data_IF_770513455585
#
_entry.id   IF_770513455585
#
_cell.length_a   1.000
_cell.length_b   1.000
_cell.length_c   1.000
_cell.angle_alpha   90.00
_cell.angle_beta   90.00
_cell.angle_gamma   90.00
#
_symmetry.space_group_name_H-M   'P 1'
#
loop_
_entity.id
_entity.type
_entity.pdbx_description
1 polymer ?
#
# COMPACT_ATOMS: atom_id res chain seq x y z
N UNK A 1 10.57 8.98 -1.38
CA UNK A 1 11.03 9.86 -0.23
C UNK A 1 11.44 10.98 -0.29
N UNK A 2 12.53 10.91 -1.50
CA UNK A 2 13.08 12.42 -1.58
C UNK A 2 11.74 13.57 -1.00
N UNK A 3 10.69 13.50 -1.90
CA UNK A 3 9.48 14.55 -1.33
C UNK A 3 9.38 15.08 0.28
N UNK A 4 9.00 13.38 0.64
CA UNK A 4 8.72 13.50 2.50
C UNK A 4 9.87 14.21 3.25
N UNK A 5 11.37 13.95 2.83
CA UNK A 5 12.34 14.58 3.25
C UNK A 5 12.84 16.20 3.04
N UNK A 6 12.70 16.53 1.68
CA UNK A 6 12.44 17.98 1.15
C UNK A 6 11.73 18.57 2.09
N UNK A 7 10.10 18.15 2.24
CA UNK A 7 8.83 18.95 3.29
C UNK A 7 9.53 18.86 4.56
N UNK A 8 10.24 17.76 5.21
CA UNK A 8 10.96 18.11 6.33
C UNK A 8 12.07 19.11 6.67
N UNK A 9 12.37 18.49 5.41
CA UNK A 9 13.80 19.38 5.63
C UNK A 9 13.77 21.32 5.98
N UNK A 10 12.60 21.92 4.56
CA UNK A 10 12.51 23.10 4.69
C UNK A 10 11.49 23.32 6.17
N UNK A 11 10.69 22.64 6.36
CA UNK A 11 9.70 22.80 7.56
C UNK A 11 10.66 22.96 9.27
N UNK A 12 11.51 22.47 8.95
CA UNK A 12 12.64 22.29 10.29
C UNK A 12 13.13 23.69 10.37
N UNK A 13 13.39 24.07 9.08
CA UNK A 13 14.62 25.37 8.81
C UNK A 13 13.60 26.39 9.24
N UNK A 14 12.47 26.27 8.47
CA UNK A 14 11.40 27.18 8.82
C UNK A 14 10.86 28.15 10.18
N UNK A 15 11.22 26.78 10.83
CA UNK A 15 10.71 26.64 12.51
C UNK A 15 12.45 27.11 13.21
N UNK A 16 13.28 27.16 12.33
CA UNK A 16 14.35 27.78 13.16
C UNK A 16 15.66 26.70 13.46
N UNK A 17 14.75 25.43 13.37
CA UNK A 17 16.04 24.48 13.58
C UNK A 17 17.30 24.42 12.63
N UNK A 18 18.84 23.56 13.23
CA UNK A 18 20.21 23.38 12.64
C UNK A 18 19.21 21.62 11.90
N UNK A 19 19.38 21.70 10.96
CA UNK A 19 19.12 20.45 9.66
C UNK A 19 20.65 20.15 9.62
N UNK A 20 20.41 18.58 9.54
CA UNK A 20 21.67 17.88 9.63
C UNK A 20 20.64 16.82 8.84
N UNK A 21 21.31 16.61 7.55
CA UNK A 21 20.55 15.78 6.24
C UNK A 21 21.90 15.22 6.13
N UNK A 22 21.43 13.18 6.26
CA UNK A 22 22.20 12.02 5.51
C UNK A 22 21.40 11.64 4.20
N UNK A 23 21.83 11.04 3.02
CA UNK A 23 20.99 10.79 2.39
C UNK A 23 22.33 10.25 1.08
N UNK A 24 22.32 8.96 0.74
CA UNK A 24 23.26 8.63 -0.14
C UNK A 24 22.99 8.76 -1.65
N UNK A 25 21.31 8.78 -2.01
CA UNK A 25 21.05 9.17 -3.12
C UNK A 25 21.28 10.61 -3.75
N UNK A 26 22.60 11.06 -4.69
CA UNK A 26 22.85 12.57 -5.14
C UNK A 26 21.58 13.47 -6.02
N UNK A 27 20.52 12.19 -6.54
CA UNK A 27 19.81 12.99 -7.30
C UNK A 27 18.40 13.21 -6.53
N UNK A 28 18.71 13.28 -5.55
CA UNK A 28 17.84 14.22 -4.75
C UNK A 28 17.36 15.83 -4.39
N UNK A 29 16.27 15.99 -4.50
CA UNK A 29 15.78 17.76 -3.97
C UNK A 29 16.89 18.38 -2.47
N UNK A 30 16.03 17.10 -1.33
CA UNK A 30 16.87 17.28 -0.69
C UNK A 30 17.83 17.41 0.32
N UNK A 31 18.88 16.45 -0.68
CA UNK A 31 20.35 16.89 -0.80
C UNK A 31 21.31 18.02 -1.63
N UNK A 32 20.14 18.72 -2.21
CA UNK A 32 20.59 20.28 -2.83
C UNK A 32 21.15 20.92 -1.36
N UNK A 33 22.31 21.67 -1.62
CA UNK A 33 22.90 22.13 0.04
C UNK A 33 22.49 23.92 0.40
N UNK A 34 21.13 23.97 -0.53
CA UNK A 34 20.31 25.33 0.30
C UNK A 34 18.92 24.63 1.40
N UNK A 35 18.87 23.49 1.11
CA UNK A 35 17.57 23.17 1.40
C UNK A 35 17.91 22.27 3.41
N UNK A 36 19.48 22.01 3.64
CA UNK A 36 19.43 21.28 4.93
C UNK A 36 21.22 22.23 5.43
N UNK A 37 21.64 22.61 6.75
CA UNK A 37 22.24 23.35 7.64
C UNK A 37 23.76 22.49 7.19
N UNK A 38 23.34 21.31 6.94
CA UNK A 38 24.70 20.18 6.78
C UNK A 38 23.83 19.13 5.61
N UNK A 39 24.48 18.52 4.81
CA UNK A 39 24.24 17.69 3.86
C UNK A 39 25.29 16.83 4.10
N UNK A 40 24.74 15.52 4.32
CA UNK A 40 25.80 14.04 3.81
C UNK A 40 25.97 13.26 3.07
N UNK A 41 26.08 13.07 1.31
CA UNK A 41 26.15 12.32 0.46
C UNK A 41 27.04 10.93 1.08
N UNK A 42 26.19 10.36 1.64
CA UNK A 42 27.05 9.36 2.47
C UNK A 42 26.27 8.11 3.05
N UNK A 43 27.03 6.71 2.88
CA UNK A 43 25.96 5.55 3.27
C UNK A 43 25.34 5.46 4.47
N UNK A 44 23.97 5.62 4.41
CA UNK A 44 22.82 5.27 5.35
C UNK A 44 23.34 3.94 6.37
N UNK A 45 24.44 3.67 6.73
CA UNK A 45 24.72 2.71 7.87
C UNK A 45 24.75 3.37 9.23
N UNK A 46 24.69 2.23 10.09
CA UNK A 46 24.94 2.54 12.06
C UNK A 46 26.36 3.70 12.13
N UNK A 47 27.36 2.84 11.36
CA UNK A 47 28.96 3.81 11.69
C UNK A 47 28.52 4.53 10.87
N UNK A 48 28.29 5.30 9.47
CA UNK A 48 28.33 6.43 9.24
C UNK A 48 27.14 7.27 9.45
N UNK A 49 26.21 7.07 10.50
CA UNK A 49 25.36 8.13 10.87
C UNK A 49 26.08 7.83 12.84
N UNK A 50 26.89 7.23 13.05
CA UNK A 50 27.30 7.88 14.28
C UNK A 50 28.31 8.30 14.02
N UNK A 51 29.14 8.24 13.03
CA UNK A 51 30.30 8.78 13.05
C UNK A 51 29.74 11.00 12.87
N UNK A 52 28.74 11.04 12.02
CA UNK A 52 27.89 12.42 12.17
C UNK A 52 27.46 12.76 13.58
N UNK A 53 26.73 11.74 14.45
CA UNK A 53 26.50 12.02 15.48
C UNK A 53 27.55 13.19 16.39
N UNK A 54 29.02 12.05 15.77
CA UNK A 54 30.16 12.30 16.80
C UNK A 54 30.50 13.94 16.36
N UNK A 55 30.41 14.09 15.19
CA UNK A 55 30.90 15.28 14.75
C UNK A 55 29.93 16.44 14.93
N UNK A 56 28.72 16.45 14.50
CA UNK A 56 27.76 16.96 14.51
C UNK A 56 26.71 17.54 15.83
N UNK A 57 27.08 16.46 16.53
CA UNK A 57 26.16 16.94 18.01
C UNK A 57 24.82 16.85 17.88
N UNK A 58 24.00 16.17 16.77
CA UNK A 58 22.39 16.82 17.12
C UNK A 58 21.52 16.43 18.05
N UNK A 59 21.27 17.12 18.65
CA UNK A 59 20.12 16.56 19.69
C UNK A 59 19.14 15.50 19.48
N UNK A 60 18.36 15.39 18.19
CA UNK A 60 17.23 14.40 18.11
C UNK A 60 17.32 13.91 16.42
N UNK A 61 17.01 12.75 16.40
CA UNK A 61 17.13 12.50 14.89
C UNK A 61 15.56 11.91 14.50
N UNK A 62 15.10 12.23 13.34
CA UNK A 62 13.67 12.25 12.91
C UNK A 62 13.99 11.24 12.16
N UNK A 63 13.57 9.49 12.48
CA UNK A 63 13.79 8.48 11.21
C UNK A 63 12.61 8.35 10.54
N UNK A 64 11.61 8.99 10.53
CA UNK A 64 10.17 8.58 10.17
C UNK A 64 10.01 9.06 8.53
N UNK A 65 11.00 9.83 7.90
CA UNK A 65 11.04 10.38 6.53
C UNK A 65 11.91 9.38 5.52
N UNK A 66 12.26 9.11 6.02
CA UNK A 66 13.29 7.84 4.60
C UNK A 66 12.84 6.31 4.91
N UNK A 67 11.85 6.34 5.00
CA UNK A 67 11.35 4.71 4.19
C UNK A 67 12.49 3.68 5.86
N UNK A 68 12.36 2.36 4.89
CA UNK A 68 12.55 1.11 6.10
C UNK A 68 13.84 1.73 6.51
N UNK A 69 15.03 2.29 5.23
CA UNK A 69 16.51 2.11 5.38
C UNK A 69 16.97 3.02 6.82
N UNK A 70 16.40 4.42 6.56
CA UNK A 70 16.33 4.95 8.12
C UNK A 70 15.63 4.66 9.32
N UNK A 71 14.21 3.81 9.57
CA UNK A 71 14.31 3.07 10.52
C UNK A 71 15.06 2.08 10.79
N UNK A 72 15.41 1.04 9.95
CA UNK A 72 16.46 -0.05 10.35
C UNK A 72 17.85 0.69 11.00
N UNK A 73 17.75 1.63 10.50
CA UNK A 73 19.58 2.66 10.98
C UNK A 73 19.45 3.18 12.37
N UNK A 74 17.95 3.45 12.57
CA UNK A 74 17.64 4.16 13.35
C UNK A 74 17.34 3.19 14.72
N UNK A 75 17.03 2.24 14.56
CA UNK A 75 16.48 1.13 15.18
C UNK A 75 18.06 0.12 15.44
N UNK A 76 18.87 -0.12 14.62
CA UNK A 76 20.42 -0.75 14.86
C UNK A 76 21.15 0.96 16.16
N UNK A 77 21.25 2.02 15.60
CA UNK A 77 21.94 2.83 16.60
C UNK A 77 20.99 2.60 17.67
N UNK A 78 19.57 2.88 18.54
CA UNK A 78 19.17 2.83 19.37
C UNK A 78 19.49 1.43 20.08
N UNK A 79 19.59 0.73 19.28
CA UNK A 79 19.79 -1.06 20.18
C UNK A 79 21.32 -1.00 20.37
N UNK A 80 22.46 -0.41 19.56
CA UNK A 80 24.06 -0.32 19.93
C UNK A 80 24.15 0.54 21.51
N UNK A 81 23.04 1.34 21.75
CA UNK A 81 23.08 2.34 22.38
C UNK A 81 23.98 3.56 22.21
N UNK A 82 24.06 3.58 21.20
CA UNK A 82 24.79 5.20 20.28
C UNK A 82 24.21 6.35 20.53
N UNK A 83 22.92 6.21 20.17
CA UNK A 83 21.72 7.47 20.63
C UNK A 83 22.21 7.67 22.06
N UNK A 84 22.34 6.99 22.91
CA UNK A 84 22.16 7.38 24.55
C UNK A 84 24.17 7.54 24.88
N UNK A 85 24.73 7.25 24.20
CA UNK A 85 26.21 7.78 24.43
C UNK A 85 26.60 8.91 24.44
N UNK A 86 25.29 9.17 22.66
CA UNK A 86 25.67 10.40 21.78
C UNK A 86 24.20 11.85 22.85
N UNK A 87 23.66 11.15 23.52
CA UNK A 87 22.57 12.04 24.22
C UNK A 87 21.69 12.53 23.19
N UNK A 88 21.47 11.77 22.04
CA UNK A 88 20.45 12.29 20.68
C UNK A 88 18.86 11.04 21.19
N UNK A 89 18.01 12.34 21.12
CA UNK A 89 16.72 11.54 21.11
C UNK A 89 16.20 11.42 19.65
N UNK A 90 15.32 10.21 20.20
CA UNK A 90 14.15 9.83 18.69
C UNK A 90 13.27 10.64 18.61
N UNK A 91 12.58 11.19 17.59
CA UNK A 91 11.49 12.01 17.62
C UNK A 91 10.27 11.52 16.11
N UNK A 92 9.40 11.58 16.78
CA UNK A 92 8.26 11.62 15.32
C UNK A 92 7.79 9.81 15.55
N UNK A 93 8.45 8.91 15.88
CA UNK A 93 8.23 7.99 16.83
C UNK A 93 9.45 6.88 17.19
N UNK A 94 8.87 6.79 18.68
CA UNK A 94 9.98 6.16 19.43
C UNK A 94 10.21 4.86 19.08
N UNK A 95 11.54 3.97 19.38
CA UNK A 95 11.93 2.99 19.36
C UNK A 95 10.81 1.66 19.56
N UNK A 96 10.05 1.51 20.53
CA UNK A 96 8.92 0.99 21.41
C UNK A 96 8.04 0.73 20.35
N UNK A 97 7.58 1.91 19.82
CA UNK A 97 6.72 2.56 18.86
C UNK A 97 6.79 1.11 17.13
N UNK A 98 7.96 1.39 16.82
CA UNK A 98 8.65 1.43 15.44
C UNK A 98 8.51 -0.39 16.09
N UNK A 99 9.05 -0.99 17.22
CA UNK A 99 9.10 -2.16 17.00
C UNK A 99 7.84 -3.33 17.17
N UNK A 100 6.82 -2.37 17.93
CA UNK A 100 5.18 -3.33 17.42
C UNK A 100 4.69 -3.42 16.81
N UNK A 101 5.13 -2.10 15.54
CA UNK A 101 4.73 -2.17 14.40
C UNK A 101 5.42 -2.94 13.78
N UNK A 102 6.76 -3.05 13.24
CA UNK A 102 7.32 -3.92 12.38
C UNK A 102 7.82 -5.43 12.52
N UNK A 103 7.61 -5.83 13.85
CA UNK A 103 8.05 -7.05 14.31
C UNK A 103 6.25 -7.17 14.36
N UNK A 104 6.06 -9.00 13.80
CA UNK A 104 4.70 -9.28 13.48
C UNK A 104 4.33 -9.71 14.70
N UNK A 105 4.73 -10.38 15.62
CA UNK A 105 4.45 -11.05 16.99
C UNK A 105 4.16 -9.92 17.77
N UNK A 106 4.85 -8.98 18.06
CA UNK A 106 4.93 -7.84 18.85
C UNK A 106 3.54 -7.18 18.40
N UNK A 107 3.24 -6.90 16.63
CA UNK A 107 2.29 -6.27 16.34
C UNK A 107 0.92 -6.93 16.36
N UNK A 108 0.71 -8.05 16.05
CA UNK A 108 -0.41 -9.40 16.58
C UNK A 108 -1.10 -9.37 18.04
N UNK A 109 0.26 -8.84 18.98
CA UNK A 109 -0.34 -9.23 20.08
C UNK A 109 -0.51 -7.81 20.59
N UNK A 110 -0.35 -6.90 20.23
CA UNK A 110 -0.45 -5.18 20.42
C UNK A 110 -1.87 -5.13 19.75
N UNK A 111 -2.26 -6.08 18.80
CA UNK A 111 -3.72 -5.87 18.13
C UNK A 111 -4.50 -6.73 19.04
N UNK A 112 -4.04 -8.02 19.48
CA UNK A 112 -5.12 -8.44 20.03
C UNK A 112 -5.43 -8.12 21.77
N UNK A 113 -4.56 -7.35 22.25
CA UNK A 113 -4.31 -6.53 23.11
C UNK A 113 -5.24 -5.25 23.33
N UNK A 114 -5.44 -4.54 22.09
CA UNK A 114 -6.11 -3.79 21.72
C UNK A 114 -7.68 -3.90 21.34
N UNK A 115 -7.96 -5.76 21.60
CA UNK A 115 -9.55 -6.12 20.79
C UNK A 115 -9.60 -6.00 19.22
N UNK A 116 -8.50 -5.62 18.20
CA UNK A 116 -8.23 -6.20 17.14
C UNK A 116 -8.26 -7.78 16.66
N UNK A 117 -8.83 -7.91 15.56
CA UNK A 117 -8.33 -8.80 14.81
C UNK A 117 -7.59 -8.73 13.71
N UNK A 118 -6.16 -9.32 13.77
CA UNK A 118 -5.66 -9.80 12.56
C UNK A 118 -5.80 -10.93 11.88
N UNK A 119 -5.33 -11.55 10.53
CA UNK A 119 -5.63 -12.81 10.29
C UNK A 119 -4.62 -14.11 11.28
N UNK A 120 -5.65 -14.61 11.68
CA UNK A 120 -5.23 -16.13 12.17
C UNK A 120 -4.25 -17.00 11.80
N UNK A 121 -2.96 -16.96 12.79
CA UNK A 121 -2.38 -17.69 12.25
C UNK A 121 -1.13 -18.09 13.52
N UNK A 122 -0.48 -19.62 13.19
CA UNK A 122 0.67 -20.01 13.97
C UNK A 122 1.42 -20.44 13.26
N UNK A 123 2.77 -21.07 13.80
CA UNK A 123 3.67 -22.08 13.28
C UNK A 123 3.51 -23.11 13.73
N UNK A 124 3.65 -23.93 13.15
CA UNK A 124 4.00 -25.68 13.34
C UNK A 124 4.84 -26.46 12.86
N UNK A 125 5.39 -27.74 13.27
CA UNK A 125 6.64 -28.55 12.81
C UNK A 125 6.26 -29.79 12.17
N UNK A 126 4.75 -30.19 12.51
CA UNK A 126 4.43 -31.30 12.03
C UNK A 126 3.32 -31.35 11.60
N UNK A 127 2.81 -32.36 10.89
CA UNK A 127 1.28 -32.34 9.87
C UNK A 127 0.29 -32.81 11.44
N UNK A 128 0.60 -33.47 12.09
CA UNK A 128 -0.34 -33.60 13.31
C UNK A 128 -0.65 -31.87 14.05
N UNK A 129 0.92 -31.30 14.25
CA UNK A 129 0.29 -29.70 14.69
C UNK A 129 -0.64 -29.27 13.83
N UNK A 130 0.04 -29.23 12.55
CA UNK A 130 -1.33 -28.90 11.47
C UNK A 130 -2.64 -29.28 11.54
N UNK A 131 -2.71 -30.71 11.78
CA UNK A 131 -3.92 -31.16 11.34
C UNK A 131 -4.90 -30.19 12.62
N UNK A 132 -4.31 -30.40 13.87
CA UNK A 132 -4.97 -29.71 15.11
C UNK A 132 -5.09 -28.23 14.96
N UNK A 133 -4.75 -27.39 14.19
CA UNK A 133 -4.62 -26.09 13.75
C UNK A 133 -5.69 -26.15 12.70
N UNK A 134 -5.98 -26.62 11.80
CA UNK A 134 -7.06 -26.71 10.62
C UNK A 134 -8.15 -25.69 10.52
N UNK A 135 -9.04 -26.71 11.72
CA UNK A 135 -10.56 -26.04 12.09
C UNK A 135 -10.56 -24.65 12.65
N UNK A 136 -9.40 -24.30 13.48
CA UNK A 136 -9.30 -23.10 14.24
C UNK A 136 -9.56 -21.89 12.65
N UNK A 137 -8.10 -22.05 11.89
CA UNK A 137 -7.91 -21.23 10.49
C UNK A 137 -9.12 -21.40 9.61
N UNK A 138 -9.02 -22.57 9.39
CA UNK A 138 -10.18 -22.45 8.37
C UNK A 138 -9.83 -22.49 7.06
N UNK A 139 -10.55 -22.57 5.89
CA UNK A 139 -9.92 -22.68 3.97
C UNK A 139 -10.57 -21.40 3.70
N UNK A 140 -9.99 -21.16 2.43
CA UNK A 140 -8.71 -21.21 2.28
C UNK A 140 -7.87 -20.49 3.07
N UNK A 141 -6.55 -21.62 3.52
CA UNK A 141 -5.66 -21.30 4.16
C UNK A 141 -3.65 -21.08 3.38
N UNK A 142 -3.53 -19.80 3.71
CA UNK A 142 -1.90 -19.85 3.21
C UNK A 142 -0.80 -20.47 3.84
N UNK A 143 0.00 -21.22 3.54
CA UNK A 143 1.27 -21.95 4.33
C UNK A 143 2.25 -21.79 3.67
N UNK A 144 3.11 -21.00 4.54
CA UNK A 144 4.51 -20.40 4.41
C UNK A 144 5.24 -21.14 5.41
N UNK A 145 6.60 -21.76 4.71
CA UNK A 145 7.46 -22.05 5.32
C UNK A 145 8.55 -21.09 5.56
N UNK A 146 8.62 -21.15 6.56
CA UNK A 146 10.01 -20.24 7.40
C UNK A 146 10.89 -20.47 6.81
N UNK A 147 12.30 -19.48 7.33
CA UNK A 147 13.85 -19.13 5.83
C UNK A 147 13.52 -19.92 4.33
N UNK A 148 12.28 -19.75 3.92
CA UNK A 148 12.85 -19.69 2.81
C UNK A 148 12.50 -18.29 1.90
N UNK A 149 12.83 -18.19 0.40
CA UNK A 149 12.90 -17.13 0.24
C UNK A 149 11.49 -17.04 -0.88
N UNK A 150 11.41 -15.88 -1.47
CA UNK A 150 10.45 -16.30 -2.86
C UNK A 150 9.02 -16.84 -2.83
N UNK A 151 8.49 -17.19 -1.55
CA UNK A 151 7.55 -18.08 -1.32
C UNK A 151 7.40 -19.86 -1.54
N UNK A 152 9.36 -19.71 -1.79
CA UNK A 152 9.69 -21.39 -2.06
C UNK A 152 9.03 -22.30 -0.66
N UNK A 153 8.39 -23.45 -1.60
CA UNK A 153 7.34 -24.41 -0.93
C UNK A 153 6.44 -23.85 -0.06
N UNK A 154 5.80 -22.88 -0.76
CA UNK A 154 4.54 -22.22 0.39
C UNK A 154 3.35 -22.48 -0.69
N UNK A 155 2.16 -22.25 -0.28
CA UNK A 155 1.14 -22.61 -0.80
C UNK A 155 -0.07 -22.04 -0.29
N UNK A 156 -1.60 -22.42 -1.24
CA UNK A 156 -2.86 -22.20 -0.73
C UNK A 156 -3.59 -23.40 -0.79
N UNK A 157 -4.05 -24.17 0.58
CA UNK A 157 -5.12 -25.11 0.66
C UNK A 157 -6.25 -24.83 0.62
N UNK A 158 -6.50 -25.52 -0.56
CA UNK A 158 -8.65 -24.54 -0.66
C UNK A 158 -9.06 -25.55 0.30
N UNK A 159 -8.78 -26.75 0.42
CA UNK A 159 -9.78 -27.68 1.04
C UNK A 159 -9.02 -29.01 2.10
N UNK A 160 -9.52 -29.30 2.74
CA UNK A 160 -8.86 -30.22 3.72
C UNK A 160 -8.09 -31.77 2.99
N UNK A 161 -8.84 -31.61 1.00
CA UNK A 161 -8.26 -32.56 0.63
C UNK A 161 -6.43 -32.72 -0.07
N UNK A 162 -6.61 -31.29 -0.31
CA UNK A 162 -5.28 -30.61 -0.68
C UNK A 162 -4.36 -29.87 0.24
N UNK A 163 -4.78 -29.72 1.98
CA UNK A 163 -3.97 -29.43 2.94
C UNK A 163 -3.39 -30.20 3.13
N UNK A 164 -3.47 -31.56 3.41
CA UNK A 164 -1.42 -32.14 3.83
C UNK A 164 -0.68 -32.08 3.01
N UNK A 165 -0.79 -32.27 1.98
CA UNK A 165 -0.01 -32.39 0.69
C UNK A 165 0.68 -30.72 0.98
N UNK A 166 0.18 -29.77 0.86
CA UNK A 166 0.61 -28.45 0.91
C UNK A 166 1.39 -28.27 1.86
N UNK A 167 0.81 -28.27 3.09
CA UNK A 167 1.74 -28.51 4.90
C UNK A 167 3.01 -29.58 4.59
N UNK A 168 3.02 -30.60 4.08
CA UNK A 168 3.76 -31.51 4.33
C UNK A 168 5.23 -31.09 3.05
N UNK A 169 5.01 -30.89 1.80
CA UNK A 169 5.54 -29.55 0.95
C UNK A 169 6.14 -28.55 1.59
N UNK A 170 5.67 -27.77 2.58
CA UNK A 170 6.22 -26.62 3.29
C UNK A 170 6.93 -27.02 4.44
N UNK A 171 7.04 -27.87 5.18
CA UNK A 171 7.36 -28.58 5.75
C UNK A 171 8.75 -28.91 5.25
N UNK A 172 8.73 -29.72 4.18
CA UNK A 172 10.27 -30.32 3.64
C UNK A 172 11.10 -29.55 3.29
N UNK A 173 10.32 -28.30 2.68
CA UNK A 173 11.02 -26.92 1.94
C UNK A 173 11.59 -25.83 2.96
N UNK A 174 11.16 -26.14 4.31
CA UNK A 174 11.64 -25.17 5.29
C UNK A 174 13.17 -26.07 6.19
N UNK A 175 13.58 -24.95 5.89
CA UNK A 175 15.63 -25.31 6.43
C UNK A 175 15.19 -26.04 7.73
N UNK A 176 14.07 -25.11 8.95
CA UNK A 176 14.16 -25.96 10.38
C UNK A 176 12.89 -26.43 10.01
N UNK A 177 12.65 -26.79 9.51
CA UNK A 177 11.18 -27.51 9.32
C UNK A 177 9.85 -27.21 10.19
N UNK A 178 9.69 -25.88 9.64
CA UNK A 178 8.45 -25.50 10.27
C UNK A 178 7.52 -24.54 9.30
N UNK A 179 6.39 -24.32 9.50
CA UNK A 179 5.68 -23.87 8.31
C UNK A 179 4.32 -22.82 9.51
N UNK A 180 4.21 -21.53 8.81
CA UNK A 180 3.07 -20.58 9.35
C UNK A 180 1.46 -21.08 8.45
N UNK A 181 0.89 -22.09 8.88
CA UNK A 181 -0.30 -21.56 8.71
C UNK A 181 -1.24 -20.25 9.32
N UNK A 182 -1.93 -20.19 8.02
CA UNK A 182 -2.46 -18.64 8.11
C UNK A 182 -3.86 -18.57 7.20
N UNK A 183 -4.66 -17.90 7.74
CA UNK A 183 -5.70 -17.71 7.16
C UNK A 183 -5.81 -16.52 5.94
N UNK A 184 -6.39 -17.26 4.97
CA UNK A 184 -6.21 -16.29 3.40
C UNK A 184 -7.11 -15.36 3.52
N UNK A 185 -6.91 -14.13 3.15
CA UNK A 185 -7.55 -13.06 3.12
C UNK A 185 -8.12 -12.92 1.37
N UNK A 186 -7.12 -13.71 0.36
CA UNK A 186 -6.95 -13.53 -0.54
C UNK A 186 -8.47 -13.23 -1.41
N UNK A 187 -8.15 -12.06 -2.29
CA UNK A 187 -9.87 -11.86 -2.93
C UNK A 187 -10.66 -11.19 -1.85
N UNK A 188 -10.18 -10.54 -0.89
CA UNK A 188 -11.02 -9.56 0.20
C UNK A 188 -10.41 -7.91 -0.16
N UNK A 189 -11.36 -6.65 -0.25
CA UNK A 189 -11.60 -5.90 -0.68
C UNK A 189 -10.63 -5.35 0.52
N UNK A 190 -9.67 -4.22 -0.15
CA UNK A 190 -8.22 -4.11 0.81
C UNK A 190 -8.33 -2.80 0.90
N UNK A 191 -8.35 -1.67 2.08
CA UNK A 191 -7.94 -0.59 2.28
C UNK A 191 -7.22 0.29 2.78
N UNK A 192 -6.58 1.46 2.84
CA UNK A 192 -5.85 1.75 3.54
C UNK A 192 -6.04 3.00 4.21
N UNK A 193 -5.94 3.50 5.37
CA UNK A 193 -6.08 5.12 5.60
C UNK A 193 -4.76 5.40 6.74
N UNK A 194 -4.58 6.38 6.11
CA UNK A 194 -3.37 7.96 6.34
C UNK A 194 -4.03 8.16 7.19
N UNK A 195 -3.22 8.29 8.93
CA UNK A 195 -3.78 8.57 10.08
C UNK A 195 -2.85 9.08 10.58
N UNK A 196 -2.99 10.51 11.26
CA UNK A 196 -2.11 11.37 11.92
C UNK A 196 -2.60 11.74 13.38
N UNK A 197 -1.38 11.60 14.64
CA UNK A 197 -1.44 11.43 15.80
C UNK A 197 -0.82 12.89 16.37
N UNK A 198 -1.04 13.60 17.38
CA UNK A 198 -0.38 14.44 18.24
C UNK A 198 -0.14 14.27 19.73
N UNK A 199 0.43 15.27 20.49
CA UNK A 199 0.62 14.86 22.00
C UNK A 199 -0.65 14.92 22.56
N UNK A 200 -1.37 15.85 22.01
CA UNK A 200 -3.04 16.29 22.50
C UNK A 200 -3.86 15.10 22.65
N UNK A 201 -3.38 13.85 21.73
CA UNK A 201 -4.10 12.54 21.64
C UNK A 201 -5.11 13.26 20.87
N UNK A 202 -5.12 14.22 19.80
CA UNK A 202 -5.79 14.18 19.05
C UNK A 202 -5.86 13.61 17.41
N UNK A 203 -6.43 12.90 16.97
CA UNK A 203 -6.35 12.02 15.76
C UNK A 203 -6.80 12.21 14.22
N UNK A 204 -6.89 12.29 13.44
CA UNK A 204 -7.38 12.56 12.11
C UNK A 204 -6.99 11.63 10.95
N UNK A 205 -8.06 10.96 10.40
CA UNK A 205 -8.29 10.14 8.97
C UNK A 205 -7.46 11.50 7.44
N UNK A 206 -6.08 11.41 7.43
CA UNK A 206 -6.02 12.24 5.86
C UNK A 206 -6.93 11.82 4.95
N UNK A 207 -6.34 10.84 4.48
CA UNK A 207 -7.11 9.65 3.17
C UNK A 207 -7.62 8.22 3.72
N UNK A 208 -8.58 8.01 2.98
CA UNK A 208 -9.04 6.61 2.50
C UNK A 208 -8.59 6.11 1.33
N UNK A 209 -7.97 4.91 1.79
CA UNK A 209 -7.46 4.67 -0.44
C UNK A 209 -8.50 3.37 -0.17
N UNK A 210 -9.05 2.74 -1.07
CA UNK A 210 -9.44 1.69 -2.14
C UNK A 210 -8.88 1.15 -2.80
N UNK A 211 -8.38 -0.24 -3.03
CA UNK A 211 -7.59 -0.78 -3.55
C UNK A 211 -8.39 -1.53 -4.93
N UNK A 212 -8.47 -1.28 -6.24
CA UNK A 212 -8.90 -1.87 -7.00
C UNK A 212 -8.48 -3.16 -7.21
N UNK A 213 -7.29 -3.39 -7.16
CA UNK A 213 -7.29 -4.82 -7.46
C UNK A 213 -7.55 -5.71 -5.70
N UNK A 214 -7.81 -6.87 -5.48
CA UNK A 214 -7.91 -7.36 -4.30
C UNK A 214 -6.75 -7.73 -3.35
N UNK A 215 -7.11 -7.97 -1.91
CA UNK A 215 -6.00 -8.67 -1.33
C UNK A 215 -5.35 -10.00 -2.16
N UNK A 216 -3.89 -9.30 -1.96
CA UNK A 216 -2.90 -10.34 -2.60
C UNK A 216 -2.16 -10.00 -4.22
N UNK A 217 -2.58 -9.07 -4.39
CA UNK A 217 -1.91 -8.10 -5.09
C UNK A 217 -1.09 -6.46 -3.97
N UNK A 218 0.28 -6.36 -3.86
CA UNK A 218 0.78 -5.45 -3.01
C UNK A 218 0.36 -4.28 -3.50
N UNK A 219 -0.42 -3.32 -2.24
CA UNK A 219 -0.88 -2.12 -2.90
C UNK A 219 0.10 -1.14 -3.68
N UNK A 220 1.37 -1.34 -3.49
CA UNK A 220 2.66 -0.64 -4.43
C UNK A 220 2.04 -1.49 -6.05
N UNK A 221 1.66 -2.41 -6.26
CA UNK A 221 0.74 -2.82 -7.38
C UNK A 221 -0.02 -2.80 -8.11
N UNK A 222 -0.65 -2.58 -7.10
CA UNK A 222 -2.22 -2.34 -7.06
C UNK A 222 -2.83 -0.41 -7.90
N UNK A 223 -3.41 -0.79 -9.01
CA UNK A 223 -4.74 0.45 -8.94
C UNK A 223 -5.41 0.59 -7.59
N UNK A 224 -5.53 1.52 -7.26
CA UNK A 224 -5.54 2.49 -6.13
C UNK A 224 -6.56 3.93 -5.87
N UNK A 225 -7.50 3.62 -5.48
CA UNK A 225 -8.82 5.10 -5.60
C UNK A 225 -8.88 5.50 -4.57
N UNK A 226 -8.90 6.83 -3.98
CA UNK A 226 -9.11 8.11 -2.93
C UNK A 226 -10.32 8.77 -3.37
N UNK A 227 -11.80 9.13 -2.76
CA UNK A 227 -11.65 8.05 -1.60
C UNK A 227 -11.88 6.85 -1.42
N UNK A 228 -12.34 6.10 -0.35
CA UNK A 228 -12.93 5.16 -0.57
C UNK A 228 -13.97 4.91 -1.31
N UNK A 229 -14.83 3.71 -2.04
CA UNK A 229 -16.03 3.89 -2.26
C UNK A 229 -17.13 2.72 -1.82
N UNK A 230 -16.95 1.59 -2.02
CA UNK A 230 -17.92 0.54 -1.49
C UNK A 230 -17.97 0.18 0.18
N UNK A 231 -17.46 1.24 0.83
CA UNK A 231 -17.76 1.13 2.32
C UNK A 231 -19.10 2.37 2.68
N UNK A 232 -20.63 0.94 3.07
CA UNK A 232 -21.50 2.01 3.62
C UNK A 232 -20.69 2.78 5.62
N UNK A 233 -20.94 4.06 5.75
CA UNK A 233 -20.24 5.02 6.66
C UNK A 233 -20.21 4.21 7.85
N UNK A 234 -21.19 3.28 8.01
CA UNK A 234 -20.92 2.61 9.29
C UNK A 234 -19.62 0.89 9.28
N UNK A 235 -19.55 0.67 8.12
CA UNK A 235 -18.18 0.30 7.73
C UNK A 235 -16.90 1.34 8.15
N UNK A 236 -16.69 2.48 7.65
CA UNK A 236 -16.14 3.19 7.45
C UNK A 236 -15.25 4.44 8.83
N UNK A 237 -16.95 3.89 9.23
CA UNK A 237 -16.64 4.78 10.60
C UNK A 237 -15.89 3.25 11.79
N UNK A 238 -16.22 2.08 11.72
CA UNK A 238 -15.61 1.14 12.26
C UNK A 238 -14.15 1.05 12.08
N UNK A 239 -13.80 1.22 10.16
CA UNK A 239 -12.24 0.90 10.42
C UNK A 239 -11.67 2.06 10.37
N UNK A 240 -12.25 3.41 10.90
CA UNK A 240 -11.84 5.07 11.45
C UNK A 240 -11.66 4.36 13.07
N UNK A 241 -12.52 4.40 13.57
CA UNK A 241 -12.31 4.01 15.18
C UNK A 241 -11.20 2.54 15.52
N UNK A 242 -11.12 1.36 14.53
CA UNK A 242 -9.91 0.74 14.45
C UNK A 242 -8.59 0.96 14.12
N UNK A 243 -8.79 1.99 13.35
CA UNK A 243 -7.23 2.88 13.01
C UNK A 243 -6.67 4.15 14.12
N UNK A 244 -7.56 4.65 15.07
CA UNK A 244 -7.99 5.37 15.35
C UNK A 244 -6.93 4.39 17.07
N UNK A 245 -7.94 3.08 17.45
CA UNK A 245 -7.14 2.35 18.43
C UNK A 245 -5.90 1.64 18.00
N UNK A 246 -5.20 1.14 16.94
CA UNK A 246 -4.30 0.90 16.35
C UNK A 246 -3.09 2.12 16.73
N UNK A 247 -3.13 3.40 16.09
CA UNK A 247 -2.13 4.21 16.42
C UNK A 247 -2.29 4.53 17.77
N UNK A 248 -3.09 4.12 18.70
CA UNK A 248 -2.83 4.61 19.91
C UNK A 248 -2.17 3.50 20.85
N UNK A 249 -2.24 2.06 20.34
CA UNK A 249 -2.02 0.68 20.86
C UNK A 249 -0.64 0.73 20.17
N UNK A 250 -0.16 1.23 19.46
CA UNK A 250 1.36 0.97 19.05
C UNK A 250 1.99 2.17 19.33
N UNK A 251 1.52 3.26 20.20
CA UNK A 251 2.03 4.34 20.45
C UNK A 251 2.77 5.54 19.84
N UNK A 252 2.51 5.41 18.21
CA UNK A 252 2.82 6.62 17.09
C UNK A 252 2.30 7.82 17.76
N UNK A 253 2.80 9.01 18.77
CA UNK A 253 2.14 10.03 18.93
C UNK A 253 2.33 11.27 18.33
N UNK A 254 3.69 11.41 17.68
CA UNK A 254 3.76 12.80 17.06
C UNK A 254 3.96 12.58 15.34
N UNK A 255 2.82 11.98 14.42
CA UNK A 255 3.00 12.38 13.55
C UNK A 255 1.85 11.31 12.58
N UNK A 256 2.42 10.88 10.91
CA UNK A 256 1.39 10.33 10.21
C UNK A 256 1.94 8.61 10.50
N UNK A 257 0.99 7.49 9.94
CA UNK A 257 1.29 6.12 10.05
C UNK A 257 0.11 6.16 8.90
N UNK A 258 0.25 4.99 8.22
CA UNK A 258 0.03 3.94 7.37
C UNK A 258 -1.02 2.99 7.96
N UNK A 259 -2.25 2.58 7.64
CA UNK A 259 -3.29 1.73 8.24
C UNK A 259 -3.69 0.92 6.70
N UNK A 260 -3.24 -0.85 7.34
CA UNK A 260 -3.91 -1.29 6.28
C UNK A 260 -5.07 -2.38 6.46
N UNK A 261 -5.99 -2.48 6.21
CA UNK A 261 -7.15 -3.75 6.04
C UNK A 261 -7.60 -4.34 5.14
N UNK A 262 -8.20 -5.77 5.88
CA UNK A 262 -9.08 -6.73 4.59
C UNK A 262 -10.13 -6.67 5.12
N UNK A 263 -10.98 -6.03 4.16
CA UNK A 263 -12.60 -6.31 4.57
C UNK A 263 -13.26 -7.42 3.78
N UNK A 264 -14.10 -8.14 4.58
CA UNK A 264 -14.42 -9.38 3.40
C UNK A 264 -15.73 -8.76 2.89
N UNK A 265 -15.99 -8.87 1.54
CA UNK A 265 -17.13 -8.17 0.81
C UNK A 265 -18.21 -8.48 1.17
N UNK A 266 -18.90 -10.06 1.45
CA UNK A 266 -19.87 -10.92 2.18
C UNK A 266 -20.46 -10.48 3.06
N UNK A 267 -19.40 -10.41 4.14
CA UNK A 267 -19.76 -10.22 5.66
C UNK A 267 -19.45 -8.90 6.24
N UNK A 268 -18.45 -7.88 5.84
CA UNK A 268 -18.46 -7.15 6.02
C UNK A 268 -16.82 -7.52 7.36
N UNK A 269 -16.53 -7.97 8.05
CA UNK A 269 -15.45 -8.53 8.93
C UNK A 269 -13.99 -7.84 8.36
N UNK A 270 -14.00 -6.82 9.07
CA UNK A 270 -12.68 -6.58 9.21
C UNK A 270 -11.79 -6.70 9.45
N UNK A 271 -10.35 -7.55 9.36
CA UNK A 271 -9.39 -7.31 9.83
C UNK A 271 -7.98 -6.39 9.54
N UNK A 272 -6.87 -6.25 10.42
CA UNK A 272 -5.84 -5.39 10.22
C UNK A 272 -4.65 -6.20 9.69
N UNK A 273 -4.20 -5.79 8.54
CA UNK A 273 -3.04 -6.37 8.55
C UNK A 273 -1.80 -5.98 8.55
N UNK A 274 -1.19 -4.56 8.82
CA UNK A 274 -0.53 -4.45 9.42
C UNK A 274 -0.33 -2.60 9.35
N UNK A 275 0.49 -1.94 10.04
CA UNK A 275 0.90 -0.50 10.07
C UNK A 275 1.98 -0.28 9.99
N UNK A 276 2.23 1.51 9.12
CA UNK A 276 3.64 1.82 8.56
C UNK A 276 3.80 2.19 9.78
N UNK A 277 4.66 2.81 10.69
CA UNK A 277 4.76 3.74 11.87
C UNK A 277 5.49 5.04 10.97
N UNK A 278 5.52 5.40 10.28
CA UNK A 278 6.41 6.55 9.03
C UNK A 278 5.64 6.92 7.77
N UNK A 279 5.92 7.84 7.42
CA UNK A 279 5.59 8.09 6.19
C UNK A 279 5.68 6.64 4.90
N UNK A 280 5.05 7.45 3.80
CA UNK A 280 4.95 6.19 2.91
C UNK A 280 4.64 6.30 1.73
N UNK A 281 4.84 5.40 0.64
CA UNK A 281 4.48 6.05 -0.48
C UNK A 281 2.62 5.88 -0.77
N UNK A 282 1.96 5.51 0.25
CA UNK A 282 0.43 5.82 0.20
C UNK A 282 0.45 7.49 0.64
N UNK A 283 1.27 7.88 1.91
CA UNK A 283 1.15 8.74 2.70
C UNK A 283 1.72 10.46 1.30
N UNK A 284 2.59 9.91 0.43
CA UNK A 284 2.72 10.94 -0.29
C UNK A 284 1.54 10.81 -1.71
N UNK A 285 0.94 9.96 -1.84
CA UNK A 285 -0.02 9.84 -2.92
C UNK A 285 -1.41 10.39 -1.83
N UNK A 286 -1.73 10.46 -0.72
CA UNK A 286 -2.71 10.80 0.00
C UNK A 286 -2.58 12.52 0.34
N UNK A 287 -1.38 12.83 0.37
CA UNK A 287 -0.78 14.27 0.41
C UNK A 287 -1.25 15.18 -1.27
N UNK A 288 -0.92 14.05 -1.96
CA UNK A 288 -1.23 14.58 -3.17
C UNK A 288 -3.01 14.54 -3.34
N UNK A 289 -3.44 13.32 -3.52
CA UNK A 289 -4.88 13.75 -3.10
C UNK A 289 -5.58 14.87 -2.59
N UNK A 290 -5.72 14.57 -1.44
CA UNK A 290 -6.06 16.00 -0.56
C UNK A 290 -5.25 17.54 -0.33
N UNK A 291 -4.54 17.38 -0.90
CA UNK A 291 -3.52 18.58 -0.44
C UNK A 291 -3.04 18.75 0.47
N UNK A 292 -3.47 18.22 1.72
CA UNK A 292 -3.11 17.95 2.95
C UNK A 292 -1.06 17.38 3.43
N UNK A 293 -0.20 18.15 3.43
CA UNK A 293 0.82 17.78 3.43
C UNK A 293 1.38 17.12 4.50
N UNK A 294 1.25 16.23 4.50
CA UNK A 294 1.57 15.08 5.86
C UNK A 294 3.04 14.87 6.07
N UNK A 295 3.48 14.68 5.31
CA UNK A 295 5.33 15.06 5.68
C UNK A 295 6.02 16.27 6.33
N UNK A 296 5.23 17.48 6.29
CA UNK A 296 5.47 18.76 6.07
C UNK A 296 4.59 19.15 7.69
N UNK A 297 3.30 18.53 7.97
CA UNK A 297 2.67 18.65 9.16
C UNK A 297 3.52 17.52 10.36
N UNK A 298 3.92 16.53 10.02
CA UNK A 298 4.59 14.84 10.33
C UNK A 298 5.38 15.84 11.02
N UNK A 299 6.47 16.60 10.75
CA UNK A 299 7.47 16.98 10.98
C UNK A 299 7.20 18.18 11.95
N UNK A 300 6.27 18.73 12.01
CA UNK A 300 5.83 19.82 13.31
C UNK A 300 5.45 18.83 14.18
N UNK A 301 5.06 17.92 14.10
CA UNK A 301 4.52 17.35 15.22
C UNK A 301 5.77 16.49 15.92
N UNK A 302 6.70 16.17 14.92
CA UNK A 302 8.07 15.43 16.06
C UNK A 302 8.64 16.84 16.55
N UNK A 303 8.14 17.93 16.31
CA UNK A 303 9.17 18.96 17.80
C UNK A 303 8.03 19.41 18.48
N UNK A 304 6.73 19.04 18.54
CA UNK A 304 5.93 19.36 19.88
C UNK A 304 5.01 19.96 18.92
N UNK A 305 4.39 20.69 17.77
CA UNK A 305 3.34 21.15 17.78
C UNK A 305 2.24 20.43 17.72
N UNK A 306 1.19 20.87 17.83
CA UNK A 306 -0.40 20.31 17.97
C UNK A 306 -1.16 20.58 16.41
N UNK A 307 -2.08 20.06 15.97
CA UNK A 307 -2.68 19.69 15.09
C UNK A 307 -3.79 21.00 14.91
N UNK A 308 -3.82 21.45 15.93
CA UNK A 308 -4.57 22.50 16.32
C UNK A 308 -4.22 24.33 16.08
N UNK A 309 -2.26 23.94 15.93
CA UNK A 309 -1.85 25.09 16.15
C UNK A 309 -1.18 24.98 14.63
N UNK A 310 -0.72 24.31 13.67
CA UNK A 310 -0.90 24.39 12.71
C UNK A 310 -2.02 24.92 11.59
N UNK A 311 -1.39 26.04 10.65
CA UNK A 311 -2.65 26.35 9.56
C UNK A 311 -2.47 25.23 8.98
N UNK A 312 -4.13 25.21 7.77
CA UNK A 312 -4.07 24.73 6.54
C UNK A 312 -3.19 25.33 5.16
N UNK A 313 -2.69 24.69 4.82
CA UNK A 313 -1.62 25.54 3.86
C UNK A 313 -2.34 26.06 2.42
N UNK A 314 -3.17 25.18 2.34
CA UNK A 314 -4.49 25.81 0.96
C UNK A 314 -5.54 26.45 1.48
N UNK A 315 -5.52 26.47 2.83
CA UNK A 315 -7.29 27.10 2.88
C UNK A 315 -6.75 28.61 3.20
N UNK A 316 -5.38 28.22 4.64
CA UNK A 316 -5.01 29.33 5.23
C UNK A 316 -5.98 29.90 6.52
N UNK A 317 -7.11 29.39 6.83
CA UNK A 317 -8.16 29.68 7.38
C UNK A 317 -8.73 28.46 8.40
N UNK A 318 -8.11 27.72 8.14
CA UNK A 318 -8.45 26.32 8.90
C UNK A 318 -7.22 25.80 9.99
N UNK A 319 -6.95 25.10 11.05
CA UNK A 319 -6.39 24.41 11.23
C UNK A 319 -5.92 23.00 10.19
N UNK A 320 -4.69 22.41 10.86
CA UNK A 320 -4.81 20.71 10.47
C UNK A 320 -5.37 19.92 11.37
N UNK A 321 -5.65 20.21 12.20
CA UNK A 321 -7.07 19.10 13.44
C UNK A 321 -8.46 19.05 12.40
N UNK A 322 -8.59 18.35 11.19
CA UNK A 322 -9.36 18.11 10.16
C UNK A 322 -9.07 16.99 9.48
N UNK A 323 -10.55 16.55 9.20
CA UNK A 323 -10.39 15.11 7.88
C UNK A 323 -10.66 16.17 6.90
N UNK A 324 -9.94 15.99 5.97
CA UNK A 324 -10.17 16.30 4.26
C UNK A 324 -11.29 15.79 3.88
N UNK A 325 -12.34 16.73 2.74
CA UNK A 325 -12.99 16.02 2.06
C UNK A 325 -13.16 16.20 0.95
N UNK A 326 -13.08 15.95 -0.18
CA UNK A 326 -12.41 15.96 -1.75
C UNK A 326 -13.57 15.56 -2.33
N UNK A 327 -13.82 16.60 -3.61
CA UNK A 327 -15.17 16.14 -4.65
C UNK A 327 -14.63 16.06 -5.75
N UNK A 328 -13.83 14.93 -5.77
CA UNK A 328 -13.70 14.59 -6.98
C UNK A 328 -13.17 12.86 -6.57
N UNK A 329 -12.77 11.92 -7.73
CA UNK A 329 -12.39 10.94 -7.52
C UNK A 329 -10.54 10.66 -7.53
N UNK A 330 -9.40 10.81 -7.66
CA UNK A 330 -8.08 9.83 -7.69
C UNK A 330 -7.96 8.98 -7.22
N UNK A 331 -7.29 8.51 -9.17
CA UNK A 331 -6.58 6.76 -9.35
C UNK A 331 -4.91 7.03 -9.60
N UNK A 332 -4.64 5.93 -8.86
CA UNK A 332 -3.34 5.72 -9.19
C UNK A 332 -3.01 4.50 -10.23
N UNK A 333 -2.55 4.22 -10.87
CA UNK A 333 -2.10 3.37 -11.81
C UNK A 333 -0.20 3.34 -11.30
N UNK A 334 0.04 1.57 -10.85
CA UNK A 334 1.37 1.84 -11.26
C UNK A 334 1.94 1.26 -12.36
N UNK A 335 3.10 1.53 -12.73
CA UNK A 335 4.06 1.47 -13.78
C UNK A 335 5.26 0.38 -13.49
N UNK A 336 5.20 -0.34 -14.19
CA UNK A 336 6.03 -1.68 -14.38
C UNK A 336 6.77 -1.98 -15.85
N UNK A 337 8.32 -1.92 -15.63
CA UNK A 337 9.51 -1.85 -16.95
C UNK A 337 9.45 -3.38 -17.69
N UNK A 338 8.65 -4.65 -16.92
CA UNK A 338 8.98 -5.67 -17.57
C UNK A 338 9.84 -6.11 -19.05
N UNK A 339 9.44 -5.56 -19.78
CA UNK A 339 9.73 -5.50 -21.11
C UNK A 339 11.44 -5.59 -21.09
N UNK A 340 12.14 -4.53 -20.09
CA UNK A 340 13.39 -5.01 -19.44
C UNK A 340 14.29 -6.37 -19.30
N UNK A 341 13.36 -7.01 -18.36
CA UNK A 341 13.30 -8.00 -18.02
C UNK A 341 13.00 -9.78 -18.77
N UNK A 342 13.56 -9.99 -19.97
CA UNK A 342 12.87 -10.68 -20.21
C UNK A 342 12.86 -12.47 -19.45
N UNK A 343 11.98 -13.17 -19.26
CA UNK A 343 12.03 -14.12 -18.36
C UNK A 343 11.65 -14.32 -17.01
N UNK A 344 11.51 -13.07 -16.34
CA UNK A 344 10.95 -12.98 -15.33
C UNK A 344 9.24 -12.95 -15.41
N UNK A 345 9.15 -13.68 -13.59
CA UNK A 345 7.40 -13.52 -14.28
C UNK A 345 6.92 -12.76 -13.70
N UNK A 346 5.88 -12.16 -14.34
CA UNK A 346 5.02 -11.02 -14.33
C UNK A 346 3.55 -10.71 -13.51
N UNK A 347 3.40 -12.19 -12.76
CA UNK A 347 2.64 -11.97 -12.21
C UNK A 347 2.70 -11.25 -10.75
N UNK A 348 1.23 -10.58 -10.63
CA UNK A 348 1.53 -9.73 -9.90
C UNK A 348 1.40 -10.65 -8.36
N UNK A 349 1.99 -9.93 -7.03
CA UNK A 349 1.34 -10.36 -5.89
C UNK A 349 2.00 -9.97 -4.74
N UNK A 350 2.15 -10.22 -3.75
CA UNK A 350 2.24 -9.13 -2.31
C UNK A 350 3.73 -9.28 -2.36
N UNK A 351 4.80 -9.05 -3.35
CA UNK A 351 6.04 -8.29 -3.62
C UNK A 351 6.16 -7.24 -4.94
N UNK A 352 6.22 -6.54 -4.20
CA UNK A 352 6.37 -5.23 -5.09
C UNK A 352 7.00 -5.36 -6.47
N UNK A 353 6.42 -5.25 -7.38
CA UNK A 353 7.26 -5.32 -9.06
C UNK A 353 7.49 -3.49 -9.71
N UNK A 354 6.56 -3.37 -9.18
CA UNK A 354 6.51 -1.69 -10.01
C UNK A 354 7.67 -0.65 -9.63
N UNK A 355 7.85 0.13 -10.66
CA UNK A 355 9.21 0.57 -10.53
C UNK A 355 8.54 2.53 -10.22
N UNK A 356 7.00 2.97 -10.57
CA UNK A 356 6.74 3.92 -10.44
C UNK A 356 5.14 3.77 -10.57
N UNK A 357 4.52 5.36 -10.29
CA UNK A 357 3.24 5.13 -10.25
C UNK A 357 2.86 6.39 -11.26
N UNK A 358 1.40 6.79 -11.15
CA UNK A 358 1.08 7.83 -12.41
C UNK A 358 -0.07 7.85 -11.36
N UNK A 359 -0.76 9.18 -10.79
CA UNK A 359 -1.76 9.47 -10.18
C UNK A 359 -2.76 10.75 -10.94
N UNK A 360 -4.16 10.32 -11.28
CA UNK A 360 -4.76 10.94 -12.13
C UNK A 360 -6.04 11.33 -11.24
N UNK A 361 -6.84 12.63 -11.52
CA UNK A 361 -7.75 13.09 -10.51
C UNK A 361 -8.82 13.28 -11.67
N UNK A 362 -10.09 12.74 -11.48
CA UNK A 362 -11.28 13.12 -12.34
C UNK A 362 -12.22 13.24 -11.33
N UNK A 363 -13.69 14.45 -11.72
CA UNK A 363 -14.96 14.33 -11.18
C UNK A 363 -15.95 12.74 -11.26
N UNK A 364 -15.22 12.15 -11.72
CA UNK A 364 -15.97 10.58 -11.86
C UNK A 364 -15.07 9.55 -11.82
N UNK A 365 -14.97 8.47 -11.10
CA UNK A 365 -14.11 7.12 -11.59
C UNK A 365 -13.23 6.73 -12.53
N UNK A 366 -14.47 7.11 -13.96
CA UNK A 366 -14.36 6.74 -15.40
C UNK A 366 -13.48 7.83 -15.98
N UNK A 367 -13.88 9.19 -15.36
CA UNK A 367 -12.75 10.13 -15.64
C UNK A 367 -11.28 9.51 -15.32
N UNK A 368 -11.08 9.68 -13.94
CA UNK A 368 -9.69 10.05 -13.26
C UNK A 368 -9.25 8.20 -13.75
N UNK A 369 -9.60 7.20 -13.86
CA UNK A 369 -9.25 5.78 -14.22
C UNK A 369 -8.75 6.13 -15.64
N UNK A 370 -9.40 6.74 -16.74
CA UNK A 370 -8.62 7.09 -18.04
C UNK A 370 -7.39 7.56 -18.28
N UNK A 371 -7.50 9.12 -17.58
CA UNK A 371 -6.26 9.66 -17.64
C UNK A 371 -5.22 9.14 -16.71
N UNK A 372 -5.03 8.17 -15.85
CA UNK A 372 -4.24 7.74 -14.92
C UNK A 372 -4.02 6.83 -16.18
N UNK A 373 -4.76 5.60 -17.06
CA UNK A 373 -3.96 4.63 -17.77
C UNK A 373 -3.37 5.40 -19.14
N UNK A 374 -3.93 6.54 -19.56
CA UNK A 374 -2.73 7.35 -20.34
C UNK A 374 -1.68 8.13 -20.05
N UNK A 375 -1.62 8.12 -18.76
CA UNK A 375 -0.78 8.65 -18.17
C UNK A 375 0.60 7.89 -17.91
N UNK A 376 0.58 6.34 -18.46
CA UNK A 376 1.70 5.46 -18.09
C UNK A 376 2.62 5.77 -18.76
N UNK A 377 1.97 6.41 -19.72
CA UNK A 377 3.69 6.51 -20.72
C UNK A 377 3.81 5.27 -21.54
N UNK A 378 2.81 4.54 -21.94
CA UNK A 378 3.23 2.91 -22.51
C UNK A 378 2.34 3.69 -23.96
N UNK A 379 2.00 4.50 -23.99
CA UNK A 379 1.53 4.91 -25.26
C UNK A 379 -0.05 4.28 -25.91
N UNK A 380 -0.91 3.91 -24.59
CA UNK A 380 -1.85 3.89 -24.39
C UNK A 380 -2.87 4.76 -24.60
N UNK A 381 -4.55 5.23 -25.06
CA UNK A 381 -4.48 6.58 -25.11
C UNK A 381 -6.13 6.35 -23.46
N UNK A 382 -6.11 5.84 -23.01
CA UNK A 382 -6.84 5.15 -22.26
C UNK A 382 -6.82 3.80 -21.77
N UNK A 383 -8.46 3.52 -21.53
CA UNK A 383 -9.11 1.86 -21.86
C UNK A 383 -8.99 1.47 -23.02
N UNK A 384 -8.02 1.31 -23.89
CA UNK A 384 -7.71 0.76 -25.24
C UNK A 384 -8.53 1.68 -26.08
N UNK A 385 -8.72 1.25 -27.71
CA UNK A 385 -9.26 1.76 -28.70
C UNK A 385 -7.98 2.32 -29.38
N UNK A 386 -6.70 2.36 -29.02
CA UNK A 386 -5.46 3.10 -29.50
C UNK A 386 -4.75 2.33 -30.78
N UNK A 387 -5.17 1.49 -31.16
CA UNK A 387 -4.94 0.59 -32.45
C UNK A 387 -3.85 -0.60 -31.69
N UNK A 388 -3.65 -0.41 -30.66
CA UNK A 388 -2.93 -1.50 -29.98
C UNK A 388 -3.73 -2.65 -29.12
N UNK A 389 -4.81 -2.94 -29.88
CA UNK A 389 -5.72 -4.04 -29.20
C UNK A 389 -5.31 -4.94 -30.18
N UNK A 390 -5.23 -6.35 -29.26
CA UNK A 390 -4.41 -7.71 -29.71
C UNK A 390 -5.35 -8.59 -30.75
N UNK A 391 -7.16 -7.65 -30.68
CA UNK A 391 -7.90 -8.41 -31.66
C UNK A 391 -8.95 -7.06 -31.77
N UNK A 392 -10.17 -7.71 -33.02
CA UNK A 392 -11.20 -6.72 -32.70
C UNK A 392 -12.30 -7.45 -33.00
N UNK A 393 -12.95 -7.22 -31.60
CA UNK A 393 -14.04 -8.17 -31.74
C UNK A 393 -15.26 -8.05 -32.80
N UNK A 394 -15.15 -7.35 -33.63
CA UNK A 394 -15.96 -6.79 -34.55
C UNK A 394 -15.56 -7.84 -35.82
N UNK A 395 -14.58 -8.12 -35.89
CA UNK A 395 -13.72 -9.06 -36.87
C UNK A 395 -13.37 -10.11 -36.77
N UNK A 396 -14.26 -10.64 -35.44
CA UNK A 396 -13.95 -12.16 -34.97
C UNK A 396 -15.44 -13.09 -35.50
N UNK A 397 -15.45 -14.36 -36.00
CA UNK A 397 -16.50 -15.13 -35.93
C UNK A 397 -16.97 -15.86 -34.46
N UNK A 398 -18.19 -16.06 -34.58
CA UNK A 398 -18.26 -16.62 -33.10
C UNK A 398 -17.72 -17.55 -32.62
N UNK A 399 -17.06 -18.37 -33.42
CA UNK A 399 -15.78 -19.81 -32.66
C UNK A 399 -14.75 -18.59 -32.37
N UNK A 400 -14.21 -18.07 -32.98
CA UNK A 400 -13.29 -17.44 -32.28
C UNK A 400 -13.49 -16.38 -31.24
N UNK A 401 -14.65 -15.60 -31.12
CA UNK A 401 -15.19 -15.17 -30.22
C UNK A 401 -15.12 -15.85 -28.90
N UNK A 402 -15.73 -17.50 -28.90
CA UNK A 402 -15.13 -17.93 -27.86
C UNK A 402 -14.33 -18.31 -27.08
N UNK A 403 -12.94 -18.68 -28.88
CA UNK A 403 -11.58 -19.17 -28.42
C UNK A 403 -11.22 -17.90 -27.49
N UNK A 404 -11.40 -16.72 -27.88
CA UNK A 404 -11.02 -15.07 -27.34
C UNK A 404 -11.23 -15.23 -25.31
N UNK A 405 -12.74 -15.43 -25.31
CA UNK A 405 -13.45 -15.26 -24.09
C UNK A 405 -12.45 -16.71 -23.27
N UNK A 406 -12.08 -17.42 -23.32
CA UNK A 406 -11.48 -18.62 -22.69
C UNK A 406 -10.45 -18.12 -22.61
N UNK A 407 -9.15 -17.84 -23.14
CA UNK A 407 -8.16 -16.84 -23.28
C UNK A 407 -8.27 -15.84 -22.34
N UNK A 408 -8.96 -14.71 -22.51
CA UNK A 408 -9.33 -13.45 -21.65
C UNK A 408 -9.54 -14.14 -20.19
N UNK A 409 -10.23 -15.34 -20.31
CA UNK A 409 -10.92 -15.85 -18.38
C UNK A 409 -9.40 -16.33 -17.97
N UNK A 410 -8.58 -17.10 -18.53
CA UNK A 410 -7.83 -17.84 -18.22
C UNK A 410 -6.92 -16.93 -17.61
N UNK A 411 -6.19 -15.76 -18.45
CA UNK A 411 -5.90 -14.62 -18.74
C UNK A 411 -5.56 -13.74 -17.28
N UNK A 412 -6.99 -13.49 -16.96
CA UNK A 412 -7.76 -13.04 -16.10
C UNK A 412 -7.50 -13.65 -14.48
N UNK A 413 -7.63 -14.53 -14.20
CA UNK A 413 -7.08 -15.86 -13.29
C UNK A 413 -5.99 -15.59 -12.66
N UNK A 414 -4.69 -14.71 -13.23
CA UNK A 414 -3.71 -14.25 -13.05
C UNK A 414 -3.58 -12.71 -12.52
N UNK A 415 -3.09 -12.24 -11.71
CA UNK A 415 -3.62 -11.25 -11.29
C UNK A 415 -1.84 -9.96 -12.48
N UNK A 416 -1.96 -9.45 -12.83
CA UNK A 416 -0.61 -8.72 -14.25
C UNK A 416 -1.06 -7.38 -14.70
N UNK A 417 -0.25 -6.81 -14.78
CA UNK A 417 -0.14 -4.99 -15.32
C UNK A 417 -1.09 -4.67 -15.86
N UNK A 418 -1.89 -5.41 -17.31
CA UNK A 418 -2.60 -5.30 -17.96
C UNK A 418 -3.56 -5.89 -17.92
N UNK A 419 -3.88 -6.73 -16.49
CA UNK A 419 -5.53 -6.79 -16.11
C UNK A 419 -6.41 -5.82 -16.74
N UNK A 420 -6.62 -4.81 -16.17
CA UNK A 420 -7.46 -3.32 -16.84
C UNK A 420 -7.80 -3.61 -17.81
N UNK A 421 -6.98 -3.85 -19.11
CA UNK A 421 -7.53 -3.82 -20.14
C UNK A 421 -8.05 -5.47 -20.29
N UNK A 422 -7.70 -6.42 -20.47
CA UNK A 422 -8.64 -7.68 -19.93
C UNK A 422 -9.48 -7.74 -19.68
N UNK A 423 -9.83 -6.67 -18.31
CA UNK A 423 -11.24 -6.54 -18.16
C UNK A 423 -12.00 -6.28 -19.47
N UNK A 424 -11.28 -5.06 -19.98
CA UNK A 424 -12.34 -4.43 -21.37
C UNK A 424 -12.79 -5.50 -22.10
N UNK A 425 -11.11 -6.02 -22.72
CA UNK A 425 -11.68 -7.67 -23.70
C UNK A 425 -12.93 -8.17 -23.40
N UNK A 426 -13.12 -8.79 -22.00
CA UNK A 426 -13.78 -10.22 -21.63
C UNK A 426 -15.53 -9.22 -21.53
N UNK A 427 -15.72 -8.25 -21.33
CA UNK A 427 -16.90 -7.43 -21.65
C UNK A 427 -17.28 -7.07 -22.62
N UNK A 428 -16.44 -6.71 -23.89
CA UNK A 428 -16.04 -6.65 -25.37
C UNK A 428 -16.78 -8.30 -26.06
N UNK A 429 -16.34 -9.10 -25.41
CA UNK A 429 -16.55 -10.98 -25.64
C UNK A 429 -17.73 -11.38 -25.07
N UNK A 430 -18.17 -10.33 -24.01
CA UNK A 430 -20.15 -10.31 -23.27
C UNK A 430 -19.69 -11.57 -22.22
N UNK A 431 -18.36 -11.53 -21.43
CA UNK A 431 -18.52 -11.48 -20.37
C UNK A 431 -19.20 -10.32 -19.15
N UNK A 432 -19.87 -11.54 -18.15
CA UNK A 432 -21.13 -10.67 -17.64
C UNK A 432 -19.60 -9.78 -15.83
N UNK A 433 -19.96 -8.82 -15.27
CA UNK A 433 -19.59 -8.12 -14.62
C UNK A 433 -19.69 -9.33 -13.03
N UNK A 434 -20.45 -9.89 -12.53
CA UNK A 434 -20.20 -10.94 -12.03
C UNK A 434 -19.70 -11.72 -12.31
N UNK A 435 -19.41 -12.34 -13.59
CA UNK A 435 -18.38 -13.06 -14.56
C UNK A 435 -17.09 -12.92 -13.93
N UNK A 436 -16.78 -11.37 -13.94
CA UNK A 436 -15.29 -10.78 -14.24
C UNK A 436 -15.30 -10.85 -12.50
N UNK A 437 -16.11 -10.26 -11.57
CA UNK A 437 -16.05 -10.46 -10.28
C UNK A 437 -15.60 -11.89 -9.57
N UNK A 438 -16.35 -12.88 -10.41
CA UNK A 438 -15.91 -14.17 -9.22
C UNK A 438 -14.42 -14.53 -9.98
N UNK A 439 -14.02 -14.04 -11.12
CA UNK A 439 -12.84 -14.33 -11.85
C UNK A 439 -11.63 -13.87 -10.54
N UNK A 440 -11.70 -12.62 -10.64
CA UNK A 440 -10.71 -11.19 -10.17
C UNK A 440 -10.99 -11.07 -8.64
N UNK A 441 -12.45 -11.56 -8.12
CA UNK A 441 -12.22 -10.90 -7.06
C UNK A 441 -12.29 -9.14 -6.95
N UNK A 442 -11.87 -8.61 -8.28
CA UNK A 442 -12.10 -6.69 -8.08
C UNK A 442 -14.26 -6.51 -7.86
N UNK A 443 -13.88 -5.17 -6.88
CA UNK A 443 -15.17 -5.05 -6.55
C UNK A 443 -16.92 -4.88 -7.74
N UNK A 444 -17.31 -5.55 -7.76
CA UNK A 444 -18.49 -5.03 -8.87
C UNK A 444 -18.47 -3.38 -9.16
N UNK A 445 -18.57 -2.44 -8.51
CA UNK A 445 -18.98 -1.20 -8.18
C UNK A 445 -17.42 -0.64 -9.55
N UNK A 446 -16.21 -1.29 -9.21
CA UNK A 446 -15.37 -1.02 -10.30
C UNK A 446 -15.77 -1.51 -11.79
N UNK A 447 -16.01 -2.62 -11.60
CA UNK A 447 -16.21 -3.52 -13.07
C UNK A 447 -17.70 -2.89 -13.73
N UNK A 448 -18.47 -2.30 -12.92
CA UNK A 448 -19.78 -1.51 -13.87
C UNK A 448 -19.54 -0.92 -14.31
N UNK A 449 -18.62 0.59 -13.54
CA UNK A 449 -17.73 1.51 -14.19
C UNK A 449 -17.14 1.53 -15.37
N UNK A 450 -16.30 0.52 -15.36
CA UNK A 450 -15.54 -0.29 -16.88
C UNK A 450 -16.36 -0.57 -17.55
N UNK A 451 -17.11 -0.77 -17.69
CA UNK A 451 -18.46 -1.62 -18.32
C UNK A 451 -19.24 -0.50 -18.77
N UNK A 452 -19.41 0.49 -18.67
CA UNK A 452 -19.77 1.88 -19.14
C UNK A 452 -19.13 2.53 -20.02
N UNK A 453 -17.85 2.49 -19.61
CA UNK A 453 -17.12 2.89 -20.78
C UNK A 453 -16.85 1.79 -21.89
N UNK A 454 -17.45 0.69 -21.89
CA UNK A 454 -16.93 -0.02 -22.79
C UNK A 454 -18.42 -0.15 -23.48
N UNK A 455 -19.33 -0.26 -23.09
CA UNK A 455 -20.66 0.31 -23.80
C UNK A 455 -20.88 1.80 -24.71
N UNK A 456 -20.33 2.66 -23.93
CA UNK A 456 -19.81 4.14 -24.64
C UNK A 456 -19.13 3.59 -25.97
N UNK A 457 -18.05 3.29 -25.55
CA UNK A 457 -16.95 3.13 -27.07
C UNK A 457 -17.96 2.17 -28.07
N UNK A 458 -18.47 1.32 -27.96
CA UNK A 458 -19.11 0.43 -28.63
C UNK A 458 -20.14 1.09 -29.45
N UNK A 459 -20.94 2.56 -28.59
CA UNK A 459 -21.88 3.29 -29.28
C UNK A 459 -21.63 4.21 -30.11
N UNK A 460 -19.87 4.61 -29.55
CA UNK A 460 -19.17 5.52 -30.80
C UNK A 460 -18.58 5.07 -31.87
N UNK A 461 -18.24 3.79 -31.48
CA UNK A 461 -18.13 2.77 -33.11
C UNK A 461 -19.24 2.88 -34.55
N UNK A 462 -20.01 2.98 -33.59
CA UNK A 462 -21.63 3.20 -34.36
C UNK A 462 -21.86 4.78 -35.49
N UNK A 463 -20.49 5.57 -35.05
CA UNK A 463 -20.23 6.37 -35.81
C UNK A 463 -19.69 7.17 -36.64
N UNK A 464 -19.40 7.39 -37.67
CA UNK A 464 -18.24 8.45 -38.58
C UNK A 464 -17.57 9.52 -38.02
N UNK A 465 -16.54 10.06 -38.52
CA UNK A 465 -16.07 11.77 -38.20
C UNK A 465 -16.72 12.41 -38.78
N UNK A 466 -16.96 12.07 -40.53
CA UNK A 466 -18.03 12.37 -41.46
C UNK A 466 -18.92 12.91 -41.62
N UNK A 467 -20.42 12.62 -39.98
CA UNK A 467 -21.24 12.81 -40.01
C UNK A 467 -21.66 13.81 -39.44
#
# INVERSE_FOLDING_TARGET
FDYSGTQACKVLREEGFRVVLINSNPATIMTDPELADRTYIEPITPFFVEQILERDRPEAILPTMGGQTALNTAVALAESGALQRHNVELIGAKLEAIRKAEDRELFKATMDAAGLETPKGRFVRSIDEAMNLMPEIGFPMIIRPSYTLGGTGGGIARSEFDFIDVVQHGLESSPIHEVLLEESVLGWKEYELEVMRDLKDNVVIICSIENFDPMGVHTGDSITVAPAQTLTDKEYQKLRDDALRIIRAIGVETGGSNIQFAVNPETGRSLVIEMNPRVSRSSALASKATGFPIAKIAAKLAIGYTLDEIPNDITKLTPASFEPTIDYCVVKVPRWDFEKFKGVDETLGIQMKSVGEALAFGRTFKEALQKALRSMEQGRFGLGADGKDPFDVSLLTDVEKQEWRERVRERLTRPRPDNVLYLRYGLQLGMSVDELCRITKIDPWFLFNINQIVDLEQQLRGYSIDA
#
